data_IF_425277231766
#
_entry.id   IF_425277231766
#
_cell.length_a   1.000
_cell.length_b   1.000
_cell.length_c   1.000
_cell.angle_alpha   90.00
_cell.angle_beta   90.00
_cell.angle_gamma   90.00
#
_symmetry.space_group_name_H-M   'P 1'
#
loop_
_entity.id
_entity.type
_entity.pdbx_description
1 polymer ?
#
# COMPACT_ATOMS: atom_id res chain seq x y z
N UNK A 1 24.48 48.00 15.94
CA UNK A 1 24.32 46.87 14.62
C UNK A 1 23.44 45.74 15.02
N UNK A 2 22.82 45.59 13.86
CA UNK A 2 21.31 44.53 14.31
C UNK A 2 20.82 43.22 13.16
N UNK A 3 21.75 41.95 13.97
CA UNK A 3 21.75 41.00 13.18
C UNK A 3 20.71 40.46 12.63
N UNK A 4 20.47 40.38 11.35
CA UNK A 4 18.87 39.64 11.09
C UNK A 4 19.09 38.44 10.90
N UNK A 5 19.18 37.75 11.66
CA UNK A 5 19.17 36.16 11.72
C UNK A 5 18.23 35.50 10.72
N UNK A 6 18.33 35.03 9.51
CA UNK A 6 17.78 34.41 8.62
C UNK A 6 17.67 33.24 8.96
N UNK A 7 16.30 32.63 9.38
CA UNK A 7 16.18 31.30 9.64
C UNK A 7 15.95 30.52 8.48
N UNK A 8 16.55 30.19 7.75
CA UNK A 8 16.53 29.02 6.57
C UNK A 8 15.74 27.69 6.95
N UNK A 9 14.45 28.13 6.89
CA UNK A 9 13.63 26.63 7.15
C UNK A 9 13.93 25.40 6.46
N UNK A 10 14.62 24.53 7.16
CA UNK A 10 15.37 23.33 5.92
C UNK A 10 13.71 22.48 6.03
N UNK A 11 13.49 22.60 5.02
CA UNK A 11 12.06 21.74 4.22
C UNK A 11 12.58 20.42 4.44
N UNK A 12 12.57 19.55 5.17
CA UNK A 12 13.04 18.18 5.52
C UNK A 12 12.21 17.23 4.01
N UNK A 13 12.68 17.36 2.89
CA UNK A 13 12.49 16.43 2.27
C UNK A 13 12.57 15.30 2.55
N UNK A 14 11.54 14.35 3.58
CA UNK A 14 11.73 12.87 3.91
C UNK A 14 11.77 12.46 2.11
N UNK A 15 12.93 12.00 1.57
CA UNK A 15 13.07 11.09 0.73
C UNK A 15 12.30 9.88 1.03
N UNK A 16 11.10 9.32 0.94
CA UNK A 16 10.16 8.23 1.67
C UNK A 16 11.03 7.78 -0.12
N UNK A 17 11.88 6.62 0.53
CA UNK A 17 11.90 5.40 -0.54
C UNK A 17 11.40 4.57 0.04
N UNK A 18 10.02 4.73 -0.63
CA UNK A 18 9.30 4.14 -0.56
C UNK A 18 9.11 3.50 -2.11
N UNK A 19 9.41 1.66 -2.22
CA UNK A 19 9.37 1.17 -3.36
C UNK A 19 8.05 2.00 -3.65
N UNK A 20 8.13 2.32 -5.11
CA UNK A 20 6.84 2.74 -6.00
C UNK A 20 5.78 1.68 -6.12
N UNK A 21 4.43 1.66 -5.60
CA UNK A 21 4.01 0.95 -5.65
C UNK A 21 3.48 0.75 -7.40
N UNK A 22 2.83 -0.28 -7.82
CA UNK A 22 2.08 -0.48 -8.92
C UNK A 22 0.76 -0.06 -8.73
N UNK A 23 0.65 1.20 -9.08
CA UNK A 23 -0.99 1.77 -8.60
C UNK A 23 -1.33 2.61 -9.22
N UNK A 24 -2.87 3.20 -9.12
CA UNK A 24 -3.29 3.94 -10.07
C UNK A 24 -3.46 4.77 -9.34
N UNK A 25 -2.76 6.45 -8.82
CA UNK A 25 -2.56 7.50 -8.13
C UNK A 25 -3.98 8.16 -7.99
N UNK A 26 -4.50 8.10 -6.51
CA UNK A 26 -5.59 9.00 -5.97
C UNK A 26 -6.54 7.86 -5.62
N UNK A 27 -6.67 6.74 -5.65
CA UNK A 27 -7.21 5.87 -5.49
C UNK A 27 -6.96 4.59 -4.37
N UNK A 28 -7.81 4.14 -3.29
CA UNK A 28 -7.86 3.44 -2.44
C UNK A 28 -7.41 1.96 -2.63
N UNK A 29 -6.55 1.10 -2.49
CA UNK A 29 -6.64 0.00 -2.84
C UNK A 29 -6.62 -1.14 -1.32
N UNK A 30 -7.21 -2.38 -1.20
CA UNK A 30 -6.89 -3.59 -0.37
C UNK A 30 -5.40 -4.25 -0.55
N UNK A 31 -4.90 -4.70 0.25
CA UNK A 31 -3.65 -5.19 -0.02
C UNK A 31 -3.07 -6.59 -0.75
N UNK A 32 -4.58 -7.30 -0.88
CA UNK A 32 -4.85 -8.44 -1.83
C UNK A 32 -4.78 -7.85 -3.44
N UNK A 33 -5.56 -6.98 -3.60
CA UNK A 33 -5.77 -6.08 -4.66
C UNK A 33 -4.38 -5.60 -5.24
N UNK A 34 -3.57 -4.89 -4.32
CA UNK A 34 -2.08 -4.21 -4.79
C UNK A 34 -1.04 -5.42 -4.91
N UNK A 35 -1.28 -6.42 -4.00
CA UNK A 35 -0.21 -7.88 -4.19
C UNK A 35 -0.34 -8.25 -5.47
N UNK A 36 -1.96 -8.18 -5.96
CA UNK A 36 -2.09 -8.89 -7.32
C UNK A 36 -1.92 -8.42 -8.62
N UNK A 37 -1.73 -6.90 -8.90
CA UNK A 37 -1.60 -5.80 -9.78
C UNK A 37 -0.51 -5.63 -9.72
N UNK A 38 0.82 -6.03 -9.16
CA UNK A 38 1.57 -6.28 -9.69
C UNK A 38 2.25 -7.35 -11.04
N UNK A 39 1.40 -8.17 -10.92
CA UNK A 39 1.77 -9.36 -11.80
C UNK A 39 1.49 -8.36 -13.23
N UNK A 40 0.60 -7.35 -13.20
CA UNK A 40 0.22 -6.64 -14.70
C UNK A 40 1.22 -6.20 -15.01
N UNK A 41 1.94 -5.67 -14.66
CA UNK A 41 2.82 -4.77 -14.92
C UNK A 41 4.72 -5.31 -15.69
N UNK A 42 4.59 -6.81 -15.30
CA UNK A 42 6.02 -7.56 -15.94
C UNK A 42 5.18 -8.67 -16.69
N UNK A 43 3.86 -9.16 -17.10
CA UNK A 43 3.66 -9.72 -17.87
C UNK A 43 3.78 -9.25 -19.62
N UNK A 44 4.54 -9.61 -20.25
CA UNK A 44 4.47 -9.85 -21.64
C UNK A 44 3.36 -10.83 -21.85
N UNK A 45 2.81 -10.56 -23.25
CA UNK A 45 1.44 -11.31 -23.58
C UNK A 45 1.38 -12.72 -23.62
N UNK A 46 1.74 -13.65 -22.84
CA UNK A 46 1.57 -14.85 -22.73
C UNK A 46 0.95 -15.61 -21.12
N UNK A 47 -0.41 -15.72 -21.73
CA UNK A 47 -1.13 -15.93 -20.54
C UNK A 47 -0.97 -17.58 -20.17
N UNK A 48 -1.91 -17.77 -19.04
CA UNK A 48 -1.85 -19.54 -17.92
C UNK A 48 -0.44 -18.98 -17.20
N UNK A 49 -0.70 -19.34 -15.54
CA UNK A 49 -0.56 -19.56 -14.81
C UNK A 49 -1.44 -20.02 -13.86
N UNK A 50 -2.50 -20.78 -13.73
CA UNK A 50 -3.57 -20.77 -12.65
C UNK A 50 -2.55 -21.36 -11.01
N UNK A 51 -2.81 -20.71 -10.01
CA UNK A 51 -2.08 -19.68 -9.25
C UNK A 51 -3.09 -20.34 -8.00
N UNK A 52 -3.17 -21.57 -7.56
CA UNK A 52 -3.78 -22.06 -6.42
C UNK A 52 -3.20 -21.59 -5.01
N UNK A 53 -4.47 -21.01 -4.31
CA UNK A 53 -4.35 -20.90 -2.77
C UNK A 53 -3.45 -21.43 -1.39
N UNK A 54 -2.00 -21.23 -1.89
CA UNK A 54 -0.77 -21.53 -1.45
C UNK A 54 0.66 -21.04 -0.94
N UNK A 55 1.15 -19.93 -2.26
CA UNK A 55 2.23 -19.19 -2.37
C UNK A 55 1.74 -17.70 -2.81
N UNK A 56 1.47 -16.98 -1.64
CA UNK A 56 1.26 -15.67 -2.21
C UNK A 56 2.39 -14.77 -2.74
N UNK A 57 2.47 -15.20 -4.10
CA UNK A 57 3.38 -14.75 -5.03
C UNK A 57 3.29 -13.16 -5.39
N UNK A 58 3.26 -12.52 -4.33
CA UNK A 58 2.92 -11.05 -4.19
C UNK A 58 4.17 -10.22 -5.36
N UNK A 59 3.89 -9.24 -6.10
CA UNK A 59 4.88 -8.91 -7.23
C UNK A 59 5.98 -8.30 -5.46
N UNK A 60 6.68 -8.49 -5.82
CA UNK A 60 8.09 -8.17 -5.02
C UNK A 60 8.11 -6.75 -4.52
N UNK A 61 7.84 -5.95 -5.81
CA UNK A 61 7.67 -4.59 -5.35
C UNK A 61 6.76 -3.55 -4.72
N UNK A 62 5.25 -4.33 -5.06
CA UNK A 62 4.23 -4.02 -4.18
C UNK A 62 4.45 -4.20 -2.63
N UNK A 63 4.68 -5.78 -2.54
CA UNK A 63 5.18 -6.39 -1.47
C UNK A 63 5.87 -5.59 0.03
N UNK A 64 6.92 -5.20 -1.39
CA UNK A 64 7.89 -4.24 -0.47
C UNK A 64 7.52 -2.66 -0.25
N UNK A 65 6.74 -2.38 -0.92
CA UNK A 65 6.10 -0.95 -1.06
C UNK A 65 5.10 -1.15 0.61
N UNK A 66 4.38 -2.21 0.91
CA UNK A 66 3.65 -2.27 1.84
C UNK A 66 4.37 -1.71 3.09
N UNK A 67 5.51 -3.40 2.87
CA UNK A 67 5.99 -3.31 4.23
C UNK A 67 6.89 -2.27 4.59
N UNK A 68 7.50 -1.55 3.27
CA UNK A 68 8.28 -0.53 3.42
C UNK A 68 7.69 0.70 4.23
N UNK A 69 6.48 1.08 3.62
CA UNK A 69 5.24 2.18 4.06
C UNK A 69 4.67 1.66 5.86
N UNK A 70 4.74 0.40 5.95
CA UNK A 70 4.20 0.24 7.67
C UNK A 70 5.41 -0.07 8.26
N UNK A 71 6.88 0.05 8.30
CA UNK A 71 7.95 0.11 8.90
C UNK A 71 7.63 1.53 9.16
N UNK A 72 7.71 2.40 7.99
CA UNK A 72 8.62 4.02 7.63
C UNK A 72 7.18 4.32 8.51
N UNK A 73 6.09 4.11 8.62
CA UNK A 73 4.97 5.20 9.13
C UNK A 73 3.79 4.89 10.30
N UNK A 74 5.02 3.72 10.69
CA UNK A 74 4.38 3.18 12.53
C UNK A 74 3.23 2.30 12.51
N UNK A 75 3.12 1.06 11.15
CA UNK A 75 2.58 0.28 11.28
C UNK A 75 3.00 -0.94 12.33
N UNK A 76 3.75 -0.78 13.01
CA UNK A 76 4.25 -1.68 14.06
C UNK A 76 4.28 -3.38 14.05
N UNK A 77 3.06 -3.71 14.55
CA UNK A 77 3.46 -5.69 14.27
C UNK A 77 2.70 -5.59 12.70
N UNK A 78 1.74 -4.62 12.42
CA UNK A 78 1.43 -4.92 11.02
C UNK A 78 2.33 -5.18 9.87
N UNK A 79 3.81 -4.24 9.92
CA UNK A 79 5.06 -4.34 9.19
C UNK A 79 5.40 -6.12 8.94
N UNK A 80 4.82 -6.78 9.78
CA UNK A 80 6.38 -8.16 9.94
C UNK A 80 5.09 -9.29 10.01
N UNK A 81 3.55 -8.95 9.98
CA UNK A 81 2.48 -9.93 9.63
C UNK A 81 2.07 -9.54 8.57
N UNK A 82 2.15 -10.35 7.51
CA UNK A 82 1.26 -9.94 6.03
C UNK A 82 -0.13 -10.44 6.27
N UNK A 83 -0.49 -11.45 7.24
CA UNK A 83 -1.40 -12.00 7.38
C UNK A 83 -2.48 -10.64 7.59
N UNK A 84 -2.06 -10.02 8.38
CA UNK A 84 -2.68 -8.84 9.28
C UNK A 84 -3.16 -7.56 8.37
N UNK A 85 -2.81 -7.43 6.73
CA UNK A 85 -3.21 -6.44 5.92
C UNK A 85 -4.34 -6.62 5.53
N UNK A 86 -5.75 -7.85 5.47
CA UNK A 86 -6.73 -7.63 5.39
C UNK A 86 -7.78 -6.31 5.51
N UNK A 87 -7.15 -5.92 6.70
CA UNK A 87 -7.89 -5.10 7.43
C UNK A 87 -7.27 -3.82 7.42
N UNK A 88 -6.70 -3.62 6.74
CA UNK A 88 -5.52 -2.31 6.07
C UNK A 88 -6.35 -1.91 4.65
N UNK A 89 -6.12 -0.50 4.44
CA UNK A 89 -6.39 0.26 3.31
C UNK A 89 -5.36 1.15 3.06
N UNK A 90 -5.26 1.16 1.58
CA UNK A 90 -3.78 1.98 1.26
C UNK A 90 -4.15 2.48 0.28
N UNK A 91 -3.40 3.76 0.47
CA UNK A 91 -4.20 5.08 -0.32
C UNK A 91 -2.69 5.37 -1.35
N UNK A 92 -2.97 5.28 -2.71
CA UNK A 92 -1.62 5.60 -3.74
C UNK A 92 -1.75 6.72 -4.00
N UNK A 93 -0.37 7.50 -3.66
CA UNK A 93 -0.61 9.27 -3.67
C UNK A 93 0.43 9.10 -5.03
N UNK A 94 0.23 10.37 -5.44
CA UNK A 94 0.62 11.10 -6.89
C UNK A 94 2.44 10.55 -7.22
N UNK A 95 2.60 10.69 -6.16
CA UNK A 95 4.08 10.08 -6.29
C UNK A 95 4.21 8.28 -6.79
N UNK A 96 3.28 7.91 -6.55
CA UNK A 96 2.99 5.98 -6.11
C UNK A 96 3.61 5.82 -4.89
N UNK A 97 3.89 6.68 -3.82
CA UNK A 97 4.19 5.99 -2.65
C UNK A 97 2.76 5.42 -1.54
N UNK A 98 2.65 4.93 -0.97
CA UNK A 98 1.70 4.25 -0.57
C UNK A 98 1.50 5.04 1.20
N UNK A 99 0.42 5.08 1.29
CA UNK A 99 -0.31 5.81 2.78
C UNK A 99 -1.35 4.93 2.89
N UNK A 100 -1.23 4.16 4.31
CA UNK A 100 -2.06 3.64 4.92
C UNK A 100 -3.32 4.13 5.86
N UNK A 101 -4.60 2.69 6.26
CA UNK A 101 -5.42 3.09 7.45
C UNK A 101 -5.68 2.10 8.25
N UNK A 102 -5.89 1.33 9.49
CA UNK A 102 -7.22 0.51 9.48
C UNK A 102 -8.02 0.79 8.83
N UNK A 103 -9.09 -0.73 9.08
CA UNK A 103 -10.12 -0.31 8.59
C UNK A 103 -10.50 -0.95 9.95
N UNK A 104 -12.21 -0.48 10.60
CA UNK A 104 -12.35 -0.66 12.20
C UNK A 104 -12.29 -2.24 12.39
N UNK A 105 -12.73 -2.45 13.48
CA UNK A 105 -12.43 -3.54 14.13
C UNK A 105 -13.22 -4.95 14.22
N UNK A 106 -14.49 -4.70 12.97
CA UNK A 106 -14.90 -5.89 12.68
C UNK A 106 -14.66 -5.27 11.06
N UNK A 107 -14.26 -4.88 10.43
CA UNK A 107 -14.46 -4.26 9.07
C UNK A 107 -12.78 -5.06 8.33
N UNK A 108 -13.22 -5.12 6.95
CA UNK A 108 -12.58 -6.08 6.04
C UNK A 108 -12.21 -5.33 5.17
N UNK A 109 -11.18 -4.80 4.39
CA UNK A 109 -10.81 -4.64 3.05
C UNK A 109 -11.57 -4.90 1.75
N UNK A 110 -12.58 -4.72 0.90
CA UNK A 110 -13.26 -5.29 -0.05
C UNK A 110 -12.98 -4.17 -1.52
N UNK A 111 -12.79 -5.07 -2.15
CA UNK A 111 -12.37 -4.75 -3.51
C UNK A 111 -13.38 -4.49 -4.22
N UNK A 112 -13.61 -2.98 -4.62
CA UNK A 112 -14.94 -2.26 -5.22
C UNK A 112 -14.88 -2.64 -6.69
N UNK A 113 -13.73 -3.23 -7.67
CA UNK A 113 -13.18 -3.15 -8.67
C UNK A 113 -12.56 -2.09 -9.41
N UNK A 114 -12.18 -2.63 -10.49
CA UNK A 114 -11.34 -1.95 -11.03
C UNK A 114 -11.22 -0.17 -11.66
N UNK A 115 -11.03 0.59 -11.20
CA UNK A 115 -10.96 2.24 -11.12
C UNK A 115 -11.67 2.75 -10.64
N UNK A 116 -12.33 1.98 -8.83
CA UNK A 116 -12.87 2.78 -8.21
C UNK A 116 -12.24 2.30 -6.95
N UNK A 117 -12.40 3.02 -5.67
CA UNK A 117 -11.92 3.27 -4.31
C UNK A 117 -12.00 1.93 -3.59
N UNK A 118 -11.44 1.31 -3.16
CA UNK A 118 -11.75 0.07 -1.96
C UNK A 118 -12.03 0.69 -0.70
N UNK A 119 -13.08 -0.62 -0.40
CA UNK A 119 -13.53 0.31 0.83
C UNK A 119 -13.82 -0.81 1.94
N UNK A 120 -13.32 -0.10 3.46
CA UNK A 120 -13.74 -1.16 4.30
C UNK A 120 -15.06 -1.34 4.86
N UNK A 121 -15.55 -2.87 5.09
CA UNK A 121 -16.94 -3.57 5.08
C UNK A 121 -16.46 -3.90 6.25
N UNK A 122 -17.78 -3.98 6.81
CA UNK A 122 -18.40 -4.52 8.17
C UNK A 122 -18.45 -6.23 7.65
N UNK A 123 -17.40 -6.91 8.24
CA UNK A 123 -18.01 -8.68 8.38
C UNK A 123 -17.39 -9.12 9.24
N UNK A 124 -18.52 -10.02 9.37
CA UNK A 124 -19.27 -10.49 10.54
C UNK A 124 -18.19 -12.11 10.75
N UNK A 125 -17.52 -11.92 11.41
CA UNK A 125 -16.43 -13.24 11.96
C UNK A 125 -17.42 -13.50 12.86
N UNK A 126 -17.73 -14.72 11.46
CA UNK A 126 -18.67 -15.87 12.09
C UNK A 126 -17.90 -17.41 12.55
#
# INVERSE_FOLDING_TARGET
MMLTAIITAAALAFAASASAATCTPGLDYCSNVLLDVGELALREPTGLLNKTHSSVNSDPSNSNAISQTLQNSGGGSYANDQSSWYSLIFHCNNDHSLTWRECGYYELCANQGSGKNDVCVYAPIF
#
